data_IF_066839781589
#
_entry.id   IF_066839781589
#
_cell.length_a   1.000
_cell.length_b   1.000
_cell.length_c   1.000
_cell.angle_alpha   90.00
_cell.angle_beta   90.00
_cell.angle_gamma   90.00
#
_symmetry.space_group_name_H-M   'P 1'
#
loop_
_entity.id
_entity.type
_entity.pdbx_description
1 polymer ?
#
# COMPACT_ATOMS: atom_id res chain seq x y z
N UNK A 1 -1.01 0.07 -19.23
CA UNK A 1 0.49 -0.94 -18.61
C UNK A 1 0.35 -0.41 -17.01
N UNK A 2 0.26 -0.85 -16.00
CA UNK A 2 -0.23 -0.84 -14.69
C UNK A 2 1.94 -0.88 -14.27
N UNK A 3 1.89 0.51 -13.07
CA UNK A 3 3.34 0.19 -12.62
C UNK A 3 3.34 -0.77 -11.33
N UNK A 4 2.02 -0.92 -10.83
CA UNK A 4 1.79 -1.71 -9.12
C UNK A 4 0.06 -2.39 -9.84
N UNK A 5 0.27 -3.34 -9.27
CA UNK A 5 -1.21 -4.20 -9.13
C UNK A 5 -1.38 -5.28 -7.91
N UNK A 6 -1.91 -4.68 -7.54
CA UNK A 6 -2.06 -5.23 -5.83
C UNK A 6 -4.25 -6.26 -6.20
N UNK A 7 -3.75 -6.94 -5.54
CA UNK A 7 -5.04 -7.57 -5.55
C UNK A 7 -5.29 -8.71 -4.50
N UNK A 8 -6.60 -8.68 -3.59
CA UNK A 8 -6.34 -9.05 -2.79
C UNK A 8 -5.40 -9.58 -1.03
N UNK A 9 -4.86 -7.77 -1.32
CA UNK A 9 -3.97 -8.48 -0.35
C UNK A 9 -4.82 -8.29 1.17
N UNK A 10 -4.31 -9.11 1.61
CA UNK A 10 -4.63 -9.08 3.31
C UNK A 10 -3.42 -9.08 4.20
N UNK A 11 -3.22 -8.42 5.32
CA UNK A 11 -1.78 -8.37 5.77
C UNK A 11 -2.19 -7.74 7.19
N UNK A 12 -1.46 -8.72 8.62
CA UNK A 12 -1.82 -8.32 9.70
C UNK A 12 -0.87 -7.84 10.21
N UNK A 13 -1.06 -6.54 11.01
CA UNK A 13 0.11 -6.19 11.92
C UNK A 13 0.11 -5.90 13.08
N UNK A 14 0.78 -5.62 14.13
CA UNK A 14 0.54 -5.68 15.32
C UNK A 14 -0.76 -4.93 15.88
N UNK A 15 -0.52 -3.85 15.56
CA UNK A 15 -1.45 -2.71 15.57
C UNK A 15 -2.60 -2.34 15.16
N UNK A 16 -2.67 -2.87 13.53
CA UNK A 16 -3.40 -2.63 12.34
C UNK A 16 -3.21 -4.41 11.41
N UNK A 17 -4.54 -3.81 10.09
CA UNK A 17 -4.69 -4.63 9.17
C UNK A 17 -5.23 -3.88 8.26
N UNK A 18 -4.26 -4.60 7.12
CA UNK A 18 -5.31 -4.55 5.29
C UNK A 18 -5.99 -5.53 5.29
N UNK A 19 -7.04 -5.61 4.66
CA UNK A 19 -8.40 -6.49 5.20
C UNK A 19 -8.39 -6.26 3.13
N UNK A 20 -8.26 -7.06 2.76
CA UNK A 20 -8.92 -7.53 1.64
C UNK A 20 -8.57 -6.18 -0.07
N UNK A 21 -7.84 -5.79 0.14
CA UNK A 21 -7.14 -4.79 -0.49
C UNK A 21 -6.90 -4.89 -1.89
N UNK A 22 -7.50 -4.46 -3.08
CA UNK A 22 -6.76 -4.78 -4.20
C UNK A 22 -7.34 -3.11 -5.29
N UNK A 23 -6.01 -2.85 -5.63
CA UNK A 23 -6.18 -1.34 -6.71
C UNK A 23 -5.02 -1.68 -7.17
N UNK A 24 -4.75 -0.75 -8.66
CA UNK A 24 -3.42 -0.86 -9.48
C UNK A 24 -3.36 0.89 -9.63
N UNK A 25 -2.01 0.99 -10.05
CA UNK A 25 -1.55 2.25 -10.30
C UNK A 25 -0.96 1.96 -11.68
N UNK A 26 -1.48 3.22 -12.53
CA UNK A 26 -1.15 3.51 -13.68
C UNK A 26 0.33 4.40 -14.28
N UNK A 27 0.87 3.65 -14.85
CA UNK A 27 2.61 4.24 -14.98
C UNK A 27 2.31 5.88 -15.38
N UNK A 28 3.03 6.72 -14.97
CA UNK A 28 3.27 8.45 -14.86
C UNK A 28 2.14 9.08 -13.53
N UNK A 29 1.40 8.25 -12.89
CA UNK A 29 0.09 8.69 -11.88
C UNK A 29 1.00 9.18 -10.55
N UNK A 30 1.27 9.98 -10.62
CA UNK A 30 1.09 10.48 -8.75
C UNK A 30 0.46 9.74 -7.90
N UNK A 31 0.69 9.31 -6.54
CA UNK A 31 -0.35 8.29 -5.71
C UNK A 31 -0.22 8.35 -4.21
N UNK A 32 -0.80 8.83 -3.42
CA UNK A 32 0.05 9.18 -1.99
C UNK A 32 -1.27 8.42 -1.23
N UNK A 33 -0.66 7.89 -0.09
CA UNK A 33 -1.67 7.84 1.03
C UNK A 33 -1.80 8.35 1.95
N UNK A 34 -3.15 8.55 2.72
CA UNK A 34 -3.95 9.54 2.81
C UNK A 34 -4.54 9.09 4.44
N UNK A 35 -3.91 9.80 5.47
CA UNK A 35 -4.89 8.73 6.48
C UNK A 35 -4.23 9.25 7.85
N UNK A 36 -4.49 9.06 9.32
CA UNK A 36 -4.09 9.47 10.67
C UNK A 36 -2.35 9.20 11.10
N UNK A 37 -1.79 10.38 11.51
CA UNK A 37 -0.93 9.55 12.21
C UNK A 37 -0.77 7.88 12.80
N UNK A 38 0.01 6.83 12.31
CA UNK A 38 0.08 5.53 12.59
C UNK A 38 -0.69 4.83 12.17
N UNK A 39 -1.41 5.43 11.00
CA UNK A 39 -2.31 4.74 9.73
C UNK A 39 -1.52 3.28 8.88
N UNK A 40 -0.16 3.53 8.92
CA UNK A 40 0.52 2.74 8.20
C UNK A 40 1.09 2.92 7.10
N UNK A 41 1.04 4.39 6.64
CA UNK A 41 1.22 4.93 5.63
C UNK A 41 2.92 4.55 5.02
N UNK A 42 3.68 5.27 5.77
CA UNK A 42 5.14 4.74 5.66
C UNK A 42 5.37 3.45 5.32
N UNK A 43 4.98 2.65 6.20
CA UNK A 43 5.18 1.17 6.03
C UNK A 43 4.75 0.73 4.95
N UNK A 44 3.95 0.80 4.57
CA UNK A 44 3.39 0.45 3.08
C UNK A 44 3.66 1.05 1.95
N UNK A 45 4.62 2.18 2.35
CA UNK A 45 5.22 2.28 0.96
C UNK A 45 6.51 1.95 1.07
N UNK A 46 7.44 1.67 2.58
CA UNK A 46 8.87 0.96 1.94
C UNK A 46 8.56 -0.84 1.44
N UNK A 47 7.12 -1.55 1.83
CA UNK A 47 6.90 -2.74 0.64
C UNK A 47 6.90 -2.29 -0.64
N UNK A 48 6.50 -1.38 -1.07
CA UNK A 48 7.04 -1.00 -2.39
C UNK A 48 8.70 -0.97 -3.12
N UNK A 49 9.15 -0.54 -1.96
CA UNK A 49 10.64 0.45 -2.30
C UNK A 49 11.92 -0.76 -2.56
N UNK A 50 11.44 -1.95 -2.11
CA UNK A 50 11.90 -3.45 -1.76
C UNK A 50 13.08 -3.22 -1.02
N UNK A 51 12.64 -1.99 0.22
CA UNK A 51 13.39 -1.78 1.44
C UNK A 51 12.58 -2.37 2.66
N UNK A 52 12.20 -4.00 2.23
CA UNK A 52 12.01 -4.21 3.16
C UNK A 52 11.84 -6.12 3.80
#
# INVERSE_FOLDING_TARGET
MNAIEVSNLTKVYKTFRLDNVSFNVQIGRIVGFIGRNGAGKTTTIKYFRRDG
#
